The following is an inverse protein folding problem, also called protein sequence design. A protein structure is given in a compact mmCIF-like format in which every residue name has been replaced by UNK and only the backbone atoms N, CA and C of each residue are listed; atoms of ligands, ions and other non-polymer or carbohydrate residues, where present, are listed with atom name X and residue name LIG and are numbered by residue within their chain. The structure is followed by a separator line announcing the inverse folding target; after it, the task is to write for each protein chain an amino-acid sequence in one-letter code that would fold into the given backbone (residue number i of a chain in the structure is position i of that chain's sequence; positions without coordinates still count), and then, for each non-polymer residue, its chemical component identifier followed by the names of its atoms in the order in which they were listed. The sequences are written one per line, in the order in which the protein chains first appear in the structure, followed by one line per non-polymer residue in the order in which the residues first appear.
data_IF_700005463349
#
_entry.id   IF_700005463349
#
_cell.length_a   1.000
_cell.length_b   1.000
_cell.length_c   1.000
_cell.angle_alpha   90.00
_cell.angle_beta   90.00
_cell.angle_gamma   90.00
#
_symmetry.space_group_name_H-M   'P 1'
#
loop_
_entity.id
_entity.type
_entity.pdbx_description
1 polymer ?
#
# COMPACT_ATOMS: atom_id res chain seq x y z
N UNK A 1 9.18 -4.68 -11.18
CA UNK A 1 9.41 -5.97 -9.86
C UNK A 1 9.14 -5.26 -8.44
N UNK A 2 8.22 -5.73 -7.65
CA UNK A 2 8.29 -5.27 -6.46
C UNK A 2 9.61 -6.31 -5.60
N UNK A 3 9.83 -5.12 -4.58
CA UNK A 3 10.70 -5.90 -3.85
C UNK A 3 10.97 -5.05 -2.33
N UNK A 4 11.32 -6.21 -1.32
CA UNK A 4 11.48 -5.60 0.07
C UNK A 4 12.04 -4.34 -0.07
N UNK A 5 11.85 -3.41 1.03
CA UNK A 5 12.55 -2.36 1.22
C UNK A 5 12.05 -1.53 0.37
N UNK A 6 11.19 -1.27 -0.67
CA UNK A 6 11.00 -0.15 -1.81
C UNK A 6 10.25 0.58 -1.10
N UNK A 7 10.22 1.67 -1.33
CA UNK A 7 9.45 2.94 -1.16
C UNK A 7 8.35 2.99 -1.95
N UNK A 8 7.13 3.29 -1.53
CA UNK A 8 6.32 3.22 -2.41
C UNK A 8 5.13 4.47 -2.02
N UNK A 9 4.49 4.84 -2.95
CA UNK A 9 3.36 5.83 -2.39
C UNK A 9 2.22 5.49 -2.28
N UNK A 10 1.48 5.87 -1.18
CA UNK A 10 0.44 5.43 -0.72
C UNK A 10 -0.69 6.65 -0.70
N UNK A 11 -1.80 6.57 -1.24
CA UNK A 11 -2.79 7.74 -1.35
C UNK A 11 -4.21 6.92 -0.45
N UNK A 12 -4.36 7.85 0.32
CA UNK A 12 -5.64 7.88 1.08
C UNK A 12 -6.76 8.11 0.21
N UNK A 13 -7.57 7.38 -0.36
CA UNK A 13 -9.03 7.68 -1.14
C UNK A 13 -9.88 9.06 -0.57
N UNK A 14 -10.29 8.73 1.07
CA UNK A 14 -10.87 9.57 1.38
C UNK A 14 -10.76 10.80 1.79
N UNK A 15 -9.57 11.19 2.08
CA UNK A 15 -8.39 12.65 2.01
C UNK A 15 -8.04 13.09 0.80
N UNK A 16 -7.66 12.33 0.60
CA UNK A 16 -6.46 12.77 -1.31
C UNK A 16 -4.98 12.44 -0.71
N UNK A 17 -4.82 12.65 0.33
CA UNK A 17 -3.65 12.36 1.34
C UNK A 17 -2.64 11.64 0.79
N UNK A 18 -1.75 12.07 0.24
CA UNK A 18 -0.22 10.64 -0.08
C UNK A 18 0.87 10.63 0.56
N UNK A 19 1.54 9.46 1.27
CA UNK A 19 2.70 9.26 2.03
C UNK A 19 3.83 8.63 1.26
N UNK A 20 4.53 8.52 1.57
CA UNK A 20 5.82 7.56 1.03
C UNK A 20 5.60 6.54 2.53
N UNK A 21 5.39 5.19 2.07
CA UNK A 21 5.47 4.18 2.32
C UNK A 21 6.60 2.91 2.16
N UNK A 22 6.94 2.11 2.95
CA UNK A 22 8.43 0.79 2.54
C UNK A 22 7.38 -0.23 2.61
N UNK A 23 7.65 -1.31 1.56
CA UNK A 23 7.24 -2.17 1.64
C UNK A 23 8.18 -3.68 2.41
N UNK A 24 7.18 -3.82 3.73
CA UNK A 24 7.52 -4.94 4.44
C UNK A 24 7.33 -5.99 4.29
N UNK A 25 6.62 -6.63 3.09
CA UNK A 25 5.88 -8.15 3.15
C UNK A 25 5.95 -8.40 2.02
N UNK A 26 6.05 -9.54 1.42
CA UNK A 26 5.44 -9.26 0.08
C UNK A 26 3.99 -10.70 -0.41
N UNK A 27 3.57 -10.92 -0.59
CA UNK A 27 2.43 -12.11 -1.06
C UNK A 27 2.25 -12.44 -2.42
N UNK A 28 1.95 -13.35 -2.65
CA UNK A 28 0.95 -13.66 -4.00
C UNK A 28 0.26 -12.71 -4.94
N UNK A 29 -0.55 -12.13 -3.96
CA UNK A 29 -2.31 -11.48 -4.06
C UNK A 29 -1.71 -9.78 -3.72
N UNK A 30 -0.37 -9.65 -3.13
CA UNK A 30 -0.56 -8.13 -2.54
C UNK A 30 1.06 -8.25 -1.90
N UNK A 31 0.92 -6.62 -0.94
CA UNK A 31 1.99 -6.65 0.02
C UNK A 31 1.83 -5.88 1.19
N UNK A 32 2.23 -5.45 2.29
CA UNK A 32 2.23 -5.17 3.25
C UNK A 32 2.73 -4.03 2.88
N UNK A 33 2.46 -2.10 3.54
CA UNK A 33 3.07 -1.73 3.42
C UNK A 33 3.45 -0.30 4.95
N UNK A 34 4.54 -0.30 5.58
CA UNK A 34 4.94 0.56 6.26
C UNK A 34 4.61 2.12 6.14
N UNK A 35 3.97 2.55 6.87
CA UNK A 35 3.15 4.09 6.99
C UNK A 35 4.08 4.71 8.61
N UNK A 36 4.87 4.44 9.09
CA UNK A 36 5.36 4.97 10.09
C UNK A 36 5.04 3.82 11.04
N UNK A 37 4.63 3.57 12.00
CA UNK A 37 4.28 2.95 13.19
C UNK A 37 2.71 2.23 12.53
N UNK A 38 1.97 2.60 11.15
CA UNK A 38 1.23 1.80 10.72
C UNK A 38 1.64 0.65 9.67
N UNK A 39 1.08 -0.34 9.76
CA UNK A 39 1.14 -1.57 8.67
C UNK A 39 -0.41 -2.05 7.95
N UNK A 40 -0.02 -1.51 6.39
CA UNK A 40 -1.02 -1.41 5.67
C UNK A 40 -1.18 -2.83 4.81
N UNK A 41 -2.08 -4.02 5.35
CA UNK A 41 -1.98 -4.44 4.15
C UNK A 41 -2.82 -4.19 2.78
N UNK A 42 -2.04 -4.39 1.97
CA UNK A 42 -2.75 -3.89 0.05
C UNK A 42 -3.02 -5.31 -0.40
N UNK A 43 -4.01 -5.14 -1.53
CA UNK A 43 -4.20 -6.57 -2.16
C UNK A 43 -4.31 -5.78 -3.65
N UNK A 44 -3.79 -6.74 -4.44
CA UNK A 44 -4.00 -6.78 -6.07
C UNK A 44 -5.57 -6.19 -6.26
N UNK A 45 -5.86 -5.10 -6.84
CA UNK A 45 -7.20 -4.82 -7.87
C UNK A 45 -7.31 -5.09 -9.03
N UNK A 46 -6.27 -4.75 -9.52
CA UNK A 46 -5.61 -4.38 -10.87
C UNK A 46 -4.71 -4.12 -11.23
N UNK A 47 -4.13 -4.90 -12.43
CA UNK A 47 -2.57 -4.88 -12.64
C UNK A 47 -1.94 -3.23 -11.98
N UNK A 48 -1.02 -3.51 -11.48
CA UNK A 48 0.11 -2.23 -10.73
C UNK A 48 -1.20 -1.46 -9.68
N UNK A 49 -2.14 -1.51 -9.49
CA UNK A 49 -2.99 -1.39 -8.81
C UNK A 49 -3.56 -2.11 -7.23
N UNK A 50 -2.54 -1.32 -6.15
CA UNK A 50 -3.20 -2.38 -4.85
C UNK A 50 -3.92 -1.69 -4.29
N UNK A 51 -4.98 -2.21 -3.17
CA UNK A 51 -5.86 -1.59 -2.52
C UNK A 51 -5.79 -1.89 -0.76
N UNK A 52 -5.75 -1.36 0.24
CA UNK A 52 -5.74 -1.49 1.22
C UNK A 52 -6.82 -0.94 2.17
N UNK A 53 -7.38 -1.53 3.04
CA UNK A 53 -8.36 -0.65 3.97
C UNK A 53 -7.61 -1.02 5.48
N UNK A 54 -7.73 0.22 6.11
CA UNK A 54 -7.60 0.52 7.67
C UNK A 54 -8.57 1.29 8.06
N UNK A 55 -8.92 0.81 9.42
CA UNK A 55 -10.01 1.37 10.10
C UNK A 55 -11.29 2.22 9.57
N UNK A 56 -11.20 1.47 8.63
CA UNK A 56 -12.50 2.42 7.76
C UNK A 56 -12.34 3.45 6.78
N UNK A 57 -10.90 3.85 6.13
CA UNK A 57 -10.13 4.49 5.52
C UNK A 57 -10.20 3.40 4.28
N UNK A 58 -9.41 3.26 2.92
CA UNK A 58 -9.06 3.08 1.86
C UNK A 58 -8.16 3.84 1.14
N UNK A 59 -6.65 3.07 0.75
CA UNK A 59 -5.46 3.26 0.32
C UNK A 59 -5.27 2.40 -0.58
N UNK A 60 -4.45 3.22 -1.99
CA UNK A 60 -4.20 2.63 -3.35
C UNK A 60 -2.91 2.95 -3.40
N UNK A 61 -2.45 1.64 -3.99
CA UNK A 61 -0.47 2.14 -3.92
C UNK A 61 -0.26 1.84 -5.54
N UNK A 62 0.03 2.36 -6.07
CA UNK A 62 0.45 2.63 -7.54
C UNK A 62 1.78 2.09 -8.36
N UNK A 63 1.99 1.05 -8.75
CA UNK A 63 3.26 0.57 -8.93
C UNK A 63 4.08 0.38 -10.56
#
# INVERSE_FOLDING_TARGET
MLTLDQKVTVECTDTGVSAAGKVVRIRPDGFDVALGDLTIKVYRHKPRIYVGNQSGMEFVVRT
#
